data_IF_006460757029
#
_entry.id   IF_006460757029
#
_cell.length_a   1.000
_cell.length_b   1.000
_cell.length_c   1.000
_cell.angle_alpha   90.00
_cell.angle_beta   90.00
_cell.angle_gamma   90.00
#
_symmetry.space_group_name_H-M   'P 1'
#
loop_
_entity.id
_entity.type
_entity.pdbx_description
1 polymer ?
#
# COMPACT_ATOMS: atom_id res chain seq x y z
N UNK A 1 20.39 18.17 12.65
CA UNK A 1 19.02 18.62 13.00
C UNK A 1 18.64 19.82 13.53
N UNK A 2 17.57 21.24 12.64
CA UNK A 2 17.42 22.07 13.32
C UNK A 2 16.20 22.47 13.65
N UNK A 3 15.84 23.07 14.52
CA UNK A 3 14.66 23.26 15.31
C UNK A 3 14.19 24.78 14.34
N UNK A 4 12.72 25.18 14.90
CA UNK A 4 12.44 25.95 14.12
C UNK A 4 12.43 27.58 14.75
N UNK A 5 12.97 28.90 14.40
CA UNK A 5 13.36 29.89 14.52
C UNK A 5 12.00 30.39 15.56
N UNK A 6 10.80 30.57 15.27
CA UNK A 6 9.26 30.47 15.55
C UNK A 6 9.38 30.21 17.08
N UNK A 7 9.24 28.73 17.03
CA UNK A 7 8.06 28.09 17.94
C UNK A 7 8.85 26.98 18.97
N UNK A 8 10.87 26.72 18.45
CA UNK A 8 11.34 25.57 18.94
C UNK A 8 10.96 24.10 18.41
N UNK A 9 9.93 24.07 17.74
CA UNK A 9 9.86 22.21 17.62
C UNK A 9 10.66 22.28 16.51
N UNK A 10 10.50 20.64 16.49
CA UNK A 10 11.89 19.84 15.50
C UNK A 10 11.22 19.91 14.07
N UNK A 11 11.74 20.37 12.89
CA UNK A 11 11.92 20.49 11.59
C UNK A 11 12.40 19.14 10.93
N UNK A 12 11.65 19.27 9.88
CA UNK A 12 11.34 17.67 9.45
C UNK A 12 11.29 17.84 7.77
N UNK A 13 12.44 17.01 7.46
CA UNK A 13 12.37 17.12 5.74
C UNK A 13 11.27 16.70 4.64
N UNK A 14 10.83 17.30 3.91
CA UNK A 14 9.82 17.21 3.32
C UNK A 14 10.32 17.07 1.39
N UNK A 15 9.89 16.34 0.33
CA UNK A 15 9.89 16.23 -0.60
C UNK A 15 9.09 17.27 -1.49
N UNK A 16 9.21 18.42 -1.81
CA UNK A 16 8.58 19.53 -2.77
C UNK A 16 9.52 19.74 -4.35
N UNK A 17 9.05 19.79 -5.30
CA UNK A 17 9.16 19.66 -6.75
C UNK A 17 10.50 19.33 -7.14
N UNK A 18 10.93 18.30 -6.03
CA UNK A 18 12.40 17.69 -6.33
C UNK A 18 13.38 17.93 -5.19
N UNK A 19 13.39 18.89 -4.84
CA UNK A 19 13.96 19.32 -3.41
C UNK A 19 13.41 19.12 -2.13
N UNK A 20 14.72 18.90 -1.23
CA UNK A 20 14.01 18.45 -0.03
C UNK A 20 14.17 20.10 0.94
N UNK A 21 13.03 20.22 1.24
CA UNK A 21 12.77 21.73 2.15
C UNK A 21 12.65 20.72 3.73
N UNK A 22 12.77 21.55 4.51
CA UNK A 22 12.31 21.30 6.63
C UNK A 22 11.44 22.31 6.77
N UNK A 23 10.53 21.26 7.06
CA UNK A 23 9.15 22.05 7.24
C UNK A 23 8.57 21.91 9.03
N UNK A 24 8.53 23.37 9.29
CA UNK A 24 7.81 22.88 10.77
C UNK A 24 6.56 22.13 10.81
N UNK A 25 6.20 21.46 11.95
CA UNK A 25 5.06 20.24 11.91
C UNK A 25 3.91 21.63 13.26
N UNK A 26 4.43 22.38 13.74
CA UNK A 26 3.93 23.05 14.67
C UNK A 26 3.42 24.79 14.13
N UNK A 27 4.06 25.15 13.63
CA UNK A 27 4.06 26.62 12.58
C UNK A 27 3.88 26.42 11.06
N UNK A 28 4.65 25.73 10.57
CA UNK A 28 4.12 25.04 8.54
C UNK A 28 5.24 25.84 8.20
N UNK A 29 6.35 26.54 9.04
CA UNK A 29 7.59 27.30 8.62
C UNK A 29 8.41 26.63 7.91
N UNK A 30 8.75 26.83 6.87
CA UNK A 30 9.46 26.37 5.67
C UNK A 30 10.79 27.12 5.39
N UNK A 31 11.79 25.86 5.19
CA UNK A 31 13.08 26.59 4.92
C UNK A 31 13.81 25.55 3.85
N UNK A 32 14.37 25.90 2.81
CA UNK A 32 15.48 25.15 1.62
C UNK A 32 16.25 24.95 1.95
N UNK A 33 16.99 23.32 2.02
CA UNK A 33 18.06 22.77 2.35
C UNK A 33 18.60 23.23 0.91
N UNK A 34 20.28 23.80 0.96
CA UNK A 34 20.71 24.09 -0.35
C UNK A 34 21.69 22.39 -0.21
N UNK A 35 21.89 22.22 -1.86
CA UNK A 35 22.46 20.76 -2.05
C UNK A 35 23.35 20.15 -1.56
N UNK A 36 24.14 20.83 -0.42
CA UNK A 36 24.92 20.33 0.02
C UNK A 36 24.86 19.57 1.63
N UNK A 37 23.61 19.55 1.73
CA UNK A 37 23.65 18.86 3.43
C UNK A 37 22.85 17.47 2.76
N UNK A 38 23.40 16.81 2.67
CA UNK A 38 23.14 15.33 2.39
C UNK A 38 22.60 14.85 3.43
N UNK A 39 23.14 15.12 4.57
CA UNK A 39 23.76 14.60 5.67
C UNK A 39 22.02 14.01 6.93
N UNK A 40 21.01 14.73 6.34
CA UNK A 40 19.69 14.71 6.65
C UNK A 40 18.88 13.41 6.17
N UNK A 41 18.60 12.51 6.85
CA UNK A 41 18.00 11.12 5.94
C UNK A 41 17.23 10.93 7.22
N UNK A 42 16.00 10.67 7.22
CA UNK A 42 14.96 10.43 7.97
C UNK A 42 14.62 8.56 7.71
N UNK A 43 15.11 7.69 8.30
CA UNK A 43 15.23 6.26 8.55
C UNK A 43 13.62 5.66 9.03
N UNK A 44 12.84 5.54 8.53
CA UNK A 44 11.07 4.82 9.33
C UNK A 44 12.10 2.73 9.47
N UNK A 45 12.48 2.51 10.82
CA UNK A 45 12.48 0.92 10.88
C UNK A 45 11.02 0.57 11.16
N UNK A 46 9.94 -0.04 10.38
CA UNK A 46 9.42 -0.58 10.43
C UNK A 46 9.31 -2.50 10.87
N UNK A 47 9.31 -2.75 12.30
CA UNK A 47 9.23 -3.81 12.80
C UNK A 47 7.83 -4.48 12.55
N UNK A 48 8.12 -5.70 12.43
CA UNK A 48 6.68 -6.45 11.65
C UNK A 48 6.73 -7.33 12.89
N UNK A 49 5.91 -7.25 13.75
CA UNK A 49 5.20 -7.63 14.72
C UNK A 49 5.00 -9.37 13.77
N UNK A 50 4.80 -10.94 14.88
CA UNK A 50 4.74 -11.78 14.43
C UNK A 50 3.00 -12.13 14.47
N UNK A 51 2.20 -10.68 14.90
CA UNK A 51 0.82 -10.93 15.24
C UNK A 51 0.15 -10.37 13.56
N UNK A 52 1.18 -9.73 12.86
CA UNK A 52 0.85 -9.11 11.94
C UNK A 52 0.85 -10.61 10.63
N UNK A 53 1.26 -11.87 11.30
CA UNK A 53 1.38 -13.27 10.15
C UNK A 53 -0.09 -13.51 9.55
N UNK A 54 -0.34 -13.84 8.48
CA UNK A 54 -1.88 -14.32 8.30
C UNK A 54 -1.66 -16.01 8.80
N UNK A 55 -2.50 -16.36 8.95
CA UNK A 55 -2.47 -17.88 9.44
C UNK A 55 -3.14 -18.73 8.29
N UNK A 56 -2.81 -19.67 7.56
CA UNK A 56 -3.56 -19.89 6.88
C UNK A 56 -4.04 -21.51 7.59
N UNK A 57 -5.00 -21.06 7.73
CA UNK A 57 -5.47 -22.88 8.14
C UNK A 57 -6.02 -23.88 6.84
N UNK A 58 -5.54 -24.71 6.77
CA UNK A 58 -5.77 -25.87 5.86
C UNK A 58 -7.13 -26.62 6.82
N UNK A 59 -8.08 -26.05 6.23
CA UNK A 59 -9.57 -27.10 6.41
C UNK A 59 -9.47 -28.47 5.97
N UNK A 60 -10.34 -28.98 6.18
CA UNK A 60 -10.67 -30.20 5.99
C UNK A 60 -10.72 -30.13 3.85
N UNK A 61 -9.88 -29.97 2.77
CA UNK A 61 -9.97 -29.93 1.81
C UNK A 61 -11.53 -30.36 1.15
N UNK A 62 -12.25 -29.28 0.91
CA UNK A 62 -13.79 -29.83 0.01
C UNK A 62 -13.38 -30.36 -0.89
N UNK A 63 -12.67 -31.43 -1.23
CA UNK A 63 -12.68 -32.16 -2.31
C UNK A 63 -13.68 -31.76 -3.46
N UNK A 64 -13.19 -30.96 -4.05
CA UNK A 64 -14.10 -30.40 -5.43
C UNK A 64 -13.72 -31.93 -5.92
N UNK A 65 -15.15 -32.72 -6.08
CA UNK A 65 -15.10 -33.90 -6.70
C UNK A 65 -15.08 -33.22 -8.15
N UNK A 66 -13.71 -34.11 -8.95
CA UNK A 66 -13.08 -33.77 -9.79
C UNK A 66 -14.14 -33.93 -10.86
N UNK A 67 -14.58 -33.16 -11.42
CA UNK A 67 -15.69 -33.33 -12.42
C UNK A 67 -15.39 -33.52 -13.40
N UNK A 68 -16.18 -34.51 -14.24
CA UNK A 68 -15.85 -35.36 -15.73
C UNK A 68 -15.35 -33.75 -16.69
N UNK A 69 -15.20 -34.49 -17.59
CA UNK A 69 -14.95 -33.49 -18.95
C UNK A 69 -16.25 -32.82 -19.83
N UNK A 70 -17.09 -33.49 -19.48
CA UNK A 70 -18.39 -33.60 -19.66
C UNK A 70 -19.59 -31.96 -18.98
N UNK A 71 -19.49 -32.87 -17.77
CA UNK A 71 -19.86 -31.43 -16.63
C UNK A 71 -18.76 -30.17 -16.98
N UNK A 72 -17.63 -30.45 -16.68
CA UNK A 72 -16.99 -29.20 -17.00
C UNK A 72 -17.45 -28.27 -18.33
N UNK A 73 -17.80 -28.71 -19.67
CA UNK A 73 -18.34 -28.26 -20.59
C UNK A 73 -19.74 -27.88 -20.75
N UNK A 74 -20.17 -28.43 -19.55
CA UNK A 74 -21.89 -27.99 -19.65
C UNK A 74 -22.10 -26.85 -18.54
N UNK A 75 -21.32 -26.85 -18.06
CA UNK A 75 -21.09 -25.52 -16.75
C UNK A 75 -20.93 -24.35 -17.16
N UNK A 76 -19.64 -24.68 -18.19
CA UNK A 76 -18.78 -23.36 -19.36
C UNK A 76 -19.98 -23.40 -19.95
N UNK A 77 -21.03 -23.37 -20.93
CA UNK A 77 -22.11 -23.12 -21.50
C UNK A 77 -23.02 -22.35 -20.76
N UNK A 78 -23.08 -22.77 -19.95
CA UNK A 78 -24.01 -21.70 -18.90
C UNK A 78 -23.95 -20.77 -18.43
N UNK A 79 -22.50 -20.65 -18.15
CA UNK A 79 -22.12 -19.45 -18.12
C UNK A 79 -21.69 -18.55 -19.22
N UNK A 80 -21.62 -19.28 -20.31
CA UNK A 80 -21.66 -17.96 -21.56
C UNK A 80 -23.02 -17.80 -21.82
N UNK A 81 -23.95 -18.35 -21.87
CA UNK A 81 -25.45 -18.64 -22.12
C UNK A 81 -25.96 -17.07 -20.93
N UNK A 82 -25.60 -17.51 -20.01
CA UNK A 82 -25.66 -16.31 -18.67
C UNK A 82 -25.26 -15.07 -19.21
N UNK A 83 -23.69 -15.42 -19.45
CA UNK A 83 -23.18 -13.77 -19.89
C UNK A 83 -23.67 -12.97 -21.29
N UNK A 84 -24.46 -13.82 -22.26
CA UNK A 84 -24.73 -13.53 -23.59
C UNK A 84 -26.45 -13.27 -23.35
N UNK A 85 -26.84 -13.57 -22.04
CA UNK A 85 -28.66 -13.41 -21.38
C UNK A 85 -28.24 -11.70 -21.43
N UNK A 86 -27.22 -11.67 -20.04
CA UNK A 86 -26.90 -10.13 -19.54
C UNK A 86 -26.90 -8.80 -20.70
N UNK A 87 -25.88 -9.57 -21.52
CA UNK A 87 -25.49 -8.54 -22.39
C UNK A 87 -26.74 -8.12 -23.77
N UNK A 88 -27.91 -8.69 -23.68
CA UNK A 88 -28.97 -8.84 -24.87
C UNK A 88 -30.05 -7.94 -23.77
N UNK A 89 -30.12 -7.82 -22.72
CA UNK A 89 -31.40 -7.22 -21.89
C UNK A 89 -30.33 -5.61 -21.75
#
# INVERSE_FOLDING_TARGET
MEFCEKCGALMLPQRKDGKVILKCRECGHERSLDKKDEDYRVEFKIQHSPREKIVIVEGEEKRYEELSEDERRERRKQILEYLQFEDSD
#
